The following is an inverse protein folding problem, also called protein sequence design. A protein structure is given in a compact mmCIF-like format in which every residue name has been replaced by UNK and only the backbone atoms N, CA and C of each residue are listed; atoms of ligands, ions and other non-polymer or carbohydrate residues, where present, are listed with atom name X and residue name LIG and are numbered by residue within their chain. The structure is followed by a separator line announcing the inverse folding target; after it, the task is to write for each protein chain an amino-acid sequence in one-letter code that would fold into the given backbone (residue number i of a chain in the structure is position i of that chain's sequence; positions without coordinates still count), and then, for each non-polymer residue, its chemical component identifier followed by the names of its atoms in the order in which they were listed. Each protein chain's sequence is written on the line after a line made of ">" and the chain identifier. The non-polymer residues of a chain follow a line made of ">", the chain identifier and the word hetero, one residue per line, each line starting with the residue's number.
data_IF_197261921500
#
_entry.id   IF_197261921500
#
_cell.length_a   1.000
_cell.length_b   1.000
_cell.length_c   1.000
_cell.angle_alpha   90.00
_cell.angle_beta   90.00
_cell.angle_gamma   90.00
#
_symmetry.space_group_name_H-M   'P 1'
#
loop_
_entity.id
_entity.type
_entity.pdbx_description
1 polymer ?
#
# COMPACT_ATOMS: atom_id res chain seq x y z
N UNK A 1 -9.24 9.26 -13.40
CA UNK A 1 -9.21 9.31 -11.65
C UNK A 1 -8.33 10.82 -11.30
N UNK A 2 -8.73 11.42 -11.00
CA UNK A 2 -8.17 12.64 -10.58
C UNK A 2 -8.59 12.59 -9.05
N UNK A 3 -7.39 13.10 -8.18
CA UNK A 3 -7.27 13.30 -6.34
C UNK A 3 -7.67 15.24 -6.51
N UNK A 4 -8.69 15.27 -5.62
CA UNK A 4 -9.48 16.53 -5.74
C UNK A 4 -9.17 17.31 -4.38
N UNK A 5 -8.87 16.49 -3.47
CA UNK A 5 -8.71 17.12 -2.18
C UNK A 5 -8.07 15.05 -1.23
N UNK A 6 -7.10 16.26 -0.63
CA UNK A 6 -6.82 14.89 0.72
C UNK A 6 -7.13 15.19 2.33
N UNK A 7 -7.65 14.49 2.88
CA UNK A 7 -7.53 14.84 4.46
C UNK A 7 -6.69 14.01 5.18
N UNK A 8 -5.90 14.45 6.18
CA UNK A 8 -5.16 13.42 7.01
C UNK A 8 -5.00 13.66 8.02
N UNK A 9 -5.05 12.98 9.27
CA UNK A 9 -5.31 12.82 10.39
C UNK A 9 -4.71 12.30 10.79
N UNK A 10 -2.77 13.05 12.02
CA UNK A 10 -2.35 11.72 12.87
C UNK A 10 -1.75 10.74 12.08
N UNK A 11 -1.30 10.85 10.92
CA UNK A 11 -0.14 9.99 10.13
C UNK A 11 0.84 10.44 9.98
N UNK A 12 2.30 9.80 10.23
CA UNK A 12 3.03 9.66 10.62
C UNK A 12 3.60 11.35 11.05
N UNK A 13 4.57 11.97 10.23
CA UNK A 13 4.55 13.85 11.38
C UNK A 13 3.34 14.44 10.69
N UNK A 14 2.28 14.30 10.28
CA UNK A 14 1.34 14.76 9.70
C UNK A 14 0.07 14.94 11.18
N UNK A 15 0.02 16.22 11.55
CA UNK A 15 -0.90 15.90 12.43
C UNK A 15 -2.58 16.22 11.79
N UNK A 16 -2.78 17.31 11.22
CA UNK A 16 -3.78 17.42 10.21
C UNK A 16 -3.44 18.48 9.06
N UNK A 17 -4.14 17.77 8.01
CA UNK A 17 -3.54 18.50 7.27
C UNK A 17 -5.17 18.30 5.87
N UNK A 18 -5.28 19.17 5.35
CA UNK A 18 -6.21 19.23 4.51
C UNK A 18 -6.00 20.10 3.20
N UNK A 19 -6.25 19.47 2.05
CA UNK A 19 -5.29 20.14 1.19
C UNK A 19 -6.33 19.41 -0.44
N UNK A 20 -6.27 20.84 -1.22
CA UNK A 20 -6.83 20.48 -2.93
C UNK A 20 -5.95 20.26 -3.37
N UNK A 21 -5.58 19.61 -4.66
CA UNK A 21 -4.89 19.30 -5.62
C UNK A 21 -5.67 19.95 -7.13
N UNK A 22 -4.86 20.25 -8.09
CA UNK A 22 -4.99 20.99 -9.34
C UNK A 22 -5.00 19.46 -10.09
N UNK A 23 -5.53 19.50 -11.18
CA UNK A 23 -5.95 17.93 -11.98
C UNK A 23 -4.40 17.83 -12.82
N UNK A 24 -3.50 18.64 -13.06
CA UNK A 24 -2.64 18.59 -13.90
C UNK A 24 -0.69 18.13 -12.59
N UNK A 25 -0.52 19.78 -12.52
CA UNK A 25 0.95 19.50 -11.63
C UNK A 25 0.53 20.20 -10.36
N UNK A 26 1.03 19.52 -9.04
CA UNK A 26 1.15 19.85 -7.91
C UNK A 26 2.54 20.00 -7.28
N UNK A 27 2.70 20.99 -6.83
CA UNK A 27 4.15 21.27 -6.43
C UNK A 27 4.03 21.20 -4.75
N UNK A 28 4.91 20.45 -4.11
CA UNK A 28 5.07 20.85 -2.75
C UNK A 28 6.67 20.85 -2.31
N UNK A 29 6.67 21.94 -1.89
CA UNK A 29 7.99 22.50 -1.21
C UNK A 29 7.80 22.90 0.31
N UNK A 30 9.37 23.63 0.72
CA UNK A 30 9.60 23.98 2.21
C UNK A 30 10.66 22.90 3.08
N UNK A 31 11.23 23.19 4.19
CA UNK A 31 12.10 22.90 4.59
C UNK A 31 11.71 21.16 4.84
N UNK A 32 13.33 20.53 5.03
CA UNK A 32 13.08 19.23 5.04
C UNK A 32 12.14 18.73 6.79
N UNK A 33 12.16 17.44 6.97
CA UNK A 33 11.35 17.36 7.79
C UNK A 33 9.49 17.62 8.44
N UNK A 34 9.48 18.44 7.13
CA UNK A 34 7.82 19.29 7.33
C UNK A 34 6.77 17.97 6.35
N UNK A 35 7.19 16.79 6.18
CA UNK A 35 5.86 15.87 5.98
C UNK A 35 6.04 16.07 4.07
N UNK A 36 6.62 16.27 3.26
CA UNK A 36 6.44 16.43 1.86
C UNK A 36 6.20 15.24 1.62
N UNK A 37 7.27 14.45 1.70
CA UNK A 37 6.86 12.84 1.49
C UNK A 37 5.73 11.76 2.37
N UNK A 38 6.00 12.80 3.33
CA UNK A 38 4.67 11.62 4.06
C UNK A 38 3.05 12.20 3.75
N UNK A 39 3.05 13.22 2.87
CA UNK A 39 1.88 13.30 2.18
C UNK A 39 1.72 12.57 0.95
N UNK A 40 3.12 12.60 -0.18
CA UNK A 40 3.38 11.66 -0.97
C UNK A 40 2.43 9.85 -0.94
N UNK A 41 3.18 9.70 0.47
CA UNK A 41 2.92 8.81 0.74
C UNK A 41 1.49 8.13 1.42
N UNK A 42 0.94 9.14 1.86
CA UNK A 42 -0.55 8.74 2.45
C UNK A 42 -1.13 8.85 1.25
N UNK A 43 -1.00 10.01 -0.14
CA UNK A 43 -1.71 9.21 -1.38
C UNK A 43 -1.11 7.68 -1.75
N UNK A 44 -0.42 7.12 -1.64
CA UNK A 44 0.06 5.88 -1.63
C UNK A 44 -0.31 5.40 -1.42
N UNK A 45 -0.45 5.39 -0.04
CA UNK A 45 -1.39 4.43 1.47
C UNK A 45 -3.09 4.23 0.08
N UNK A 46 -3.69 5.36 -0.21
CA UNK A 46 -4.89 5.41 -0.65
C UNK A 46 -4.73 4.40 -1.86
N UNK A 47 -3.78 4.24 -2.78
CA UNK A 47 -3.71 3.44 -3.57
C UNK A 47 -3.80 1.98 -3.44
N UNK A 48 -2.71 2.06 -2.60
CA UNK A 48 -2.13 0.69 -2.40
C UNK A 48 -2.43 -0.15 -0.70
N UNK A 49 -3.30 0.21 -0.28
CA UNK A 49 -3.66 0.22 0.71
C UNK A 49 -2.28 -0.41 2.02
N UNK A 50 -1.33 0.75 2.00
CA UNK A 50 0.14 0.23 3.04
C UNK A 50 0.62 1.14 2.28
N UNK A 51 1.69 1.50 3.58
CA UNK A 51 2.98 2.51 3.12
C UNK A 51 3.84 2.28 1.93
N UNK A 52 4.21 2.78 1.42
CA UNK A 52 5.69 3.10 0.64
C UNK A 52 6.80 2.82 1.58
N UNK A 53 7.48 3.39 2.62
CA UNK A 53 8.43 3.16 3.44
C UNK A 53 8.39 2.80 4.42
N UNK A 54 7.43 2.00 4.95
CA UNK A 54 6.92 1.34 6.43
C UNK A 54 5.87 0.10 5.84
N UNK A 55 6.44 -1.05 6.34
CA UNK A 55 5.34 -2.22 5.89
C UNK A 55 4.54 -2.27 7.09
N UNK A 56 5.11 -1.82 8.34
CA UNK A 56 4.36 -2.01 9.66
C UNK A 56 2.95 -0.73 9.77
N UNK A 57 2.00 -1.10 9.85
CA UNK A 57 0.49 -0.37 9.32
C UNK A 57 0.75 0.83 10.60
N UNK A 58 0.49 0.15 11.74
CA UNK A 58 0.62 1.03 13.27
C UNK A 58 2.10 1.88 13.49
N UNK A 59 2.88 1.70 13.06
CA UNK A 59 3.93 2.02 13.13
C UNK A 59 3.76 3.98 12.46
N UNK A 60 2.61 3.81 11.22
CA UNK A 60 2.43 4.93 10.79
C UNK A 60 1.46 6.24 11.21
N UNK A 61 1.04 5.39 12.67
CA UNK A 61 0.82 6.45 13.56
C UNK A 61 1.24 7.51 14.13
N UNK A 62 0.88 8.98 13.98
CA UNK A 62 1.80 10.00 14.77
C UNK A 62 2.31 9.50 15.86
N UNK A 63 3.75 10.12 16.57
CA UNK A 63 3.94 9.78 17.75
C UNK A 63 2.96 10.46 18.93
N UNK A 64 2.92 9.33 20.40
CA UNK A 64 1.55 9.89 21.38
C UNK A 64 0.06 9.79 20.92
N UNK A 65 -0.18 9.16 19.46
CA UNK A 65 -1.60 8.86 19.03
C UNK A 65 -2.01 7.55 19.02
N UNK A 66 -3.07 7.14 19.15
CA UNK A 66 -3.80 5.97 18.66
C UNK A 66 -4.22 5.51 17.67
N UNK A 67 -4.44 6.70 16.85
CA UNK A 67 -5.07 6.53 15.37
C UNK A 67 -4.54 7.07 14.52
N UNK A 68 -4.48 6.81 13.29
CA UNK A 68 -4.66 7.40 11.88
C UNK A 68 -5.75 7.74 11.05
N UNK A 69 -5.96 8.65 10.48
CA UNK A 69 -7.07 9.06 8.99
C UNK A 69 -6.29 9.41 7.92
N UNK A 70 -7.04 8.90 7.01
CA UNK A 70 -5.97 9.31 5.48
C UNK A 70 -7.78 8.87 4.49
N UNK A 71 -8.32 10.09 4.28
CA UNK A 71 -9.67 10.20 3.42
C UNK A 71 -9.05 11.22 2.17
N UNK A 72 -8.91 10.43 0.87
CA UNK A 72 -9.29 11.09 -0.88
C UNK A 72 -10.54 10.94 -0.76
N UNK A 73 -10.48 12.37 -1.77
CA UNK A 73 -11.95 12.70 -2.52
C UNK A 73 -11.30 12.72 -4.05
N UNK A 74 -12.37 12.06 -5.10
CA UNK A 74 -11.33 11.60 -6.25
C UNK A 74 -12.70 12.37 -7.05
N UNK A 75 -12.17 12.32 -8.87
CA UNK A 75 -13.14 12.67 -9.38
C UNK A 75 -12.98 11.69 -10.58
N UNK A 76 -14.12 10.86 -11.27
CA UNK A 76 -14.04 9.83 -11.82
C UNK A 76 -13.83 10.92 -13.44
N UNK A 77 -13.22 10.16 -14.88
CA UNK A 77 -13.58 10.60 -16.05
C UNK A 77 -15.03 11.34 -16.15
N UNK A 78 -15.92 10.11 -15.99
CA UNK A 78 -17.65 10.81 -15.95
C UNK A 78 -17.96 11.74 -15.21
N UNK A 79 -17.31 12.85 -14.26
CA UNK A 79 -17.26 13.20 -13.47
C UNK A 79 -18.01 12.70 -12.01
N UNK A 80 -18.03 11.32 -11.99
CA UNK A 80 -18.80 10.86 -10.32
C UNK A 80 -17.84 11.43 -9.74
N UNK A 81 -17.95 11.71 -7.99
CA UNK A 81 -17.39 11.66 -7.14
C UNK A 81 -16.97 10.38 -6.42
N UNK A 82 -15.67 10.03 -5.85
CA UNK A 82 -15.30 8.69 -5.48
C UNK A 82 -14.89 9.01 -3.78
N UNK A 83 -14.76 8.38 -2.77
CA UNK A 83 -14.49 8.84 -1.43
C UNK A 83 -13.68 7.51 -1.35
N UNK A 84 -12.71 7.50 -0.59
CA UNK A 84 -11.71 6.60 0.01
C UNK A 84 -10.91 7.17 1.41
N UNK A 85 -11.26 6.11 1.72
CA UNK A 85 -11.14 6.53 3.47
C UNK A 85 -9.92 5.08 3.91
N UNK A 86 -9.17 5.53 4.64
CA UNK A 86 -8.61 4.41 5.52
C UNK A 86 -8.30 4.83 7.03
N UNK A 87 -8.74 4.39 7.52
CA UNK A 87 -8.41 4.62 8.93
C UNK A 87 -7.85 3.17 9.71
N UNK A 88 -6.68 3.71 10.47
CA UNK A 88 -5.96 2.86 11.44
C UNK A 88 -5.85 2.83 12.95
N UNK A 89 -6.41 2.02 13.94
CA UNK A 89 -6.33 2.31 15.28
C UNK A 89 -5.57 1.13 15.99
N UNK A 90 -4.32 1.64 16.73
CA UNK A 90 -3.51 0.62 17.39
C UNK A 90 -4.09 -0.57 17.59
N UNK A 91 -3.68 -1.53 17.72
CA UNK A 91 -4.19 -3.03 18.23
C UNK A 91 -5.13 -3.17 17.62
N UNK A 92 -5.77 -2.52 16.56
CA UNK A 92 -7.09 -2.83 15.86
C UNK A 92 -6.73 -3.45 14.20
N UNK A 93 -7.79 -3.47 13.88
CA UNK A 93 -7.70 -3.98 12.15
C UNK A 93 -7.79 -2.55 11.62
N UNK A 94 -6.88 -2.77 10.28
CA UNK A 94 -7.12 -1.08 9.49
C UNK A 94 -8.52 -1.43 8.76
N UNK A 95 -9.13 -0.42 8.50
CA UNK A 95 -10.61 -0.14 8.04
C UNK A 95 -9.69 0.81 6.67
N UNK A 96 -10.87 -0.07 5.43
CA UNK A 96 -10.57 0.44 3.71
C UNK A 96 -11.84 0.46 3.78
N UNK A 97 -12.08 1.82 3.05
CA UNK A 97 -13.35 1.85 2.38
C UNK A 97 -13.78 2.77 1.34
N UNK A 98 -14.27 2.70 0.31
CA UNK A 98 -14.91 3.06 -0.66
C UNK A 98 -16.45 3.46 -0.80
N UNK A 99 -16.50 4.91 -1.10
CA UNK A 99 -17.67 5.23 -1.08
C UNK A 99 -18.62 4.92 0.44
N UNK A 100 -17.78 5.00 1.65
CA UNK A 100 -18.34 4.31 3.19
C UNK A 100 -18.78 3.36 2.77
N UNK A 101 -19.14 2.23 2.01
CA UNK A 101 -18.19 0.42 1.97
C UNK A 101 -17.27 0.16 2.12
N UNK A 102 -17.24 -0.53 2.99
CA UNK A 102 -15.92 -1.52 3.48
C UNK A 102 -15.36 -2.36 2.40
N UNK A 103 -14.00 -2.56 2.03
CA UNK A 103 -13.63 -3.59 0.90
C UNK A 103 -13.85 -5.06 2.61
N UNK A 104 -13.99 -5.95 1.91
CA UNK A 104 -13.29 -7.15 2.24
C UNK A 104 -11.79 -8.01 1.74
N UNK A 105 -11.58 -7.62 0.90
CA UNK A 105 -10.44 -7.77 0.71
C UNK A 105 -9.75 -6.43 0.32
N UNK A 106 -8.50 -5.74 0.64
CA UNK A 106 -7.49 -4.98 0.12
C UNK A 106 -7.31 -5.01 -1.51
N UNK A 107 -7.01 -6.43 -1.63
CA UNK A 107 -6.72 -7.04 -3.50
C UNK A 107 -7.68 -6.77 -3.92
N UNK A 108 -8.86 -6.62 -3.50
CA UNK A 108 -10.13 -5.88 -4.71
C UNK A 108 -9.98 -4.44 -4.71
N UNK A 109 -9.49 -3.10 -4.16
CA UNK A 109 -9.23 -2.03 -4.69
C UNK A 109 -7.50 -2.22 -4.95
N UNK A 110 -6.95 -2.89 -5.16
CA UNK A 110 -5.57 -2.54 -6.09
C UNK A 110 -5.75 -2.71 -7.59
N UNK A 111 -5.33 -1.23 -8.35
CA UNK A 111 -5.30 -1.00 -9.70
C UNK A 111 -6.61 0.09 -9.68
N UNK A 112 -7.82 0.33 -8.71
CA UNK A 112 -8.85 1.36 -8.87
C UNK A 112 -8.28 2.78 -8.55
N UNK A 113 -7.13 2.68 -7.98
CA UNK A 113 -6.34 4.16 -8.38
C UNK A 113 -5.02 3.76 -9.11
N UNK A 114 -4.80 3.78 -9.76
CA UNK A 114 -3.64 3.48 -10.47
C UNK A 114 -2.47 4.56 -10.20
N UNK A 115 -0.78 4.29 -9.51
CA UNK A 115 -0.25 5.47 -9.25
C UNK A 115 1.59 4.74 -9.81
N UNK A 116 2.09 6.07 -9.66
CA UNK A 116 3.52 5.44 -9.79
C UNK A 116 4.38 6.16 -9.21
N UNK A 117 5.13 6.11 -8.34
CA UNK A 117 5.64 6.79 -7.06
C UNK A 117 7.34 6.68 -7.65
N UNK A 118 7.88 7.67 -7.40
CA UNK A 118 9.55 7.72 -8.09
C UNK A 118 10.02 8.87 -6.89
N UNK A 119 11.37 7.74 -6.48
CA UNK A 119 11.88 8.54 -5.35
C UNK A 119 13.52 8.43 -5.56
N UNK A 120 14.68 9.23 -4.69
CA UNK A 120 15.59 8.65 -5.26
C UNK A 120 16.56 7.46 -5.15
N UNK A 121 15.33 6.71 -3.79
CA UNK A 121 16.00 5.43 -3.80
C UNK A 121 15.96 4.28 -5.05
N UNK A 122 15.10 4.50 -5.83
CA UNK A 122 14.78 4.25 -7.07
C UNK A 122 15.71 3.40 -8.14
N UNK A 123 17.10 4.40 -7.97
CA UNK A 123 18.23 4.54 -8.01
C UNK A 123 18.90 2.76 -7.98
N UNK A 124 17.91 2.02 -7.06
CA UNK A 124 18.63 0.48 -6.50
C UNK A 124 18.10 0.17 -7.75
N UNK A 125 16.86 0.56 -8.69
CA UNK A 125 16.44 -0.77 -9.86
C UNK A 125 17.43 -1.08 -10.72
N UNK A 126 18.16 0.11 -10.89
CA UNK A 126 19.38 0.07 -12.02
C UNK A 126 20.69 -0.39 -11.22
N UNK A 127 21.19 0.32 -10.17
CA UNK A 127 22.26 -0.43 -9.22
C UNK A 127 22.19 -1.77 -8.35
N UNK A 128 21.03 -1.85 -8.11
CA UNK A 128 20.47 -3.00 -7.18
C UNK A 128 20.57 -4.60 -7.64
N UNK A 129 20.08 -4.98 -7.30
CA UNK A 129 20.06 -7.34 -7.57
C UNK A 129 18.52 -7.32 -8.64
N UNK A 130 18.03 -8.00 -8.53
CA UNK A 130 16.89 -8.84 -9.39
C UNK A 130 15.83 -8.35 -8.08
N UNK A 131 15.80 -8.89 -7.45
CA UNK A 131 15.06 -8.40 -6.47
C UNK A 131 13.82 -7.23 -6.37
N UNK A 132 14.96 -6.24 -6.51
CA UNK A 132 13.96 -4.99 -6.34
C UNK A 132 13.24 -4.67 -7.86
N UNK A 133 13.73 -5.06 -8.91
CA UNK A 133 13.13 -5.07 -10.10
C UNK A 133 11.99 -6.11 -10.14
N UNK A 134 12.31 -7.28 -9.40
CA UNK A 134 11.36 -8.06 -9.83
C UNK A 134 9.79 -7.33 -8.76
N UNK A 135 10.08 -6.99 -7.65
CA UNK A 135 9.00 -6.32 -6.85
C UNK A 135 8.25 -5.03 -7.65
N UNK A 136 9.27 -4.39 -8.41
CA UNK A 136 8.74 -3.02 -9.23
C UNK A 136 7.94 -3.70 -9.97
N UNK A 137 8.22 -4.51 -11.04
CA UNK A 137 7.52 -5.41 -11.49
C UNK A 137 6.30 -5.70 -10.97
N UNK A 138 6.02 -6.36 -10.00
CA UNK A 138 4.78 -6.96 -9.03
C UNK A 138 3.76 -6.22 -8.64
N UNK A 139 4.42 -4.77 -8.54
CA UNK A 139 3.59 -3.93 -8.01
C UNK A 139 2.96 -3.26 -9.10
N UNK A 140 4.01 -3.08 -10.48
CA UNK A 140 3.09 -2.25 -11.61
C UNK A 140 2.03 -3.12 -11.94
N UNK A 141 2.02 -4.64 -12.42
CA UNK A 141 1.74 -5.77 -13.35
C UNK A 141 0.13 -5.85 -12.25
N UNK A 142 0.45 -6.38 -10.71
CA UNK A 142 -0.69 -5.91 -9.85
C UNK A 142 -1.94 -5.01 -9.85
N UNK A 143 -1.60 -3.78 -10.53
CA UNK A 143 -2.81 -2.81 -10.75
C UNK A 143 -3.05 -3.01 -11.96
N UNK A 144 -3.09 -3.75 -12.96
CA UNK A 144 -3.82 -3.86 -14.06
C UNK A 144 -3.96 -5.35 -14.46
N UNK A 145 -3.93 -6.31 -13.99
CA UNK A 145 -3.78 -7.69 -14.17
C UNK A 145 -4.20 -8.12 -12.49
N UNK A 146 -5.54 -8.62 -12.46
CA UNK A 146 -5.99 -9.30 -11.34
C UNK A 146 -5.80 -10.67 -10.76
N UNK A 147 -5.77 -11.24 -11.90
CA UNK A 147 -5.12 -12.78 -11.86
C UNK A 147 -3.50 -13.15 -11.38
N UNK A 148 -2.89 -12.07 -12.03
CA UNK A 148 -1.88 -12.10 -11.26
C UNK A 148 -1.60 -11.57 -10.24
N UNK A 149 -2.63 -10.78 -9.47
CA UNK A 149 -1.91 -10.30 -8.08
C UNK A 149 -2.52 -11.10 -7.28
N UNK A 150 -3.41 -11.85 -7.56
CA UNK A 150 -4.00 -13.31 -6.79
C UNK A 150 -3.45 -14.41 -6.99
N UNK A 151 -2.90 -15.04 -8.06
CA UNK A 151 -1.32 -15.65 -8.05
C UNK A 151 -0.44 -14.87 -7.25
N UNK A 152 0.15 -14.14 -7.19
CA UNK A 152 1.19 -13.27 -6.30
C UNK A 152 0.85 -13.23 -4.74
N UNK A 153 -0.76 -12.89 -4.47
CA UNK A 153 -0.69 -13.22 -3.31
C UNK A 153 -0.67 -15.13 -2.82
N UNK A 154 -1.10 -15.54 -3.46
CA UNK A 154 -1.14 -17.24 -3.24
C UNK A 154 0.53 -17.57 -2.73
N UNK A 155 1.22 -17.43 -4.18
CA UNK A 155 2.56 -17.43 -4.27
C UNK A 155 3.19 -16.93 -3.02
N UNK A 156 3.01 -15.77 -2.36
CA UNK A 156 3.77 -15.24 -1.32
C UNK A 156 3.33 -15.79 0.02
N UNK A 157 2.06 -16.03 0.07
CA UNK A 157 1.57 -17.07 1.14
C UNK A 157 2.00 -18.41 1.27
N UNK A 158 2.29 -19.29 0.17
CA UNK A 158 2.98 -20.53 0.07
C UNK A 158 3.91 -20.58 0.25
N UNK A 159 5.28 -19.12 -0.07
CA UNK A 159 6.56 -19.45 -0.02
C UNK A 159 7.05 -19.00 1.93
N UNK A 160 6.02 -18.11 2.18
CA UNK A 160 6.32 -18.22 4.17
C UNK A 160 5.59 -18.77 4.75
N UNK A 161 4.79 -19.58 4.60
CA UNK A 161 4.28 -21.12 4.95
C UNK A 161 5.55 -22.14 5.18
N UNK A 162 6.20 -22.46 3.56
CA UNK A 162 7.33 -23.03 3.17
C UNK A 162 8.21 -22.86 4.09
N UNK A 163 9.07 -21.95 4.33
CA UNK A 163 9.80 -21.11 4.81
C UNK A 163 9.75 -20.98 5.86
N UNK A 164 8.51 -21.08 6.96
CA UNK A 164 8.36 -21.51 8.19
C UNK A 164 8.58 -22.88 8.79
N UNK A 165 7.91 -23.79 7.75
CA UNK A 165 8.42 -25.10 8.07
C UNK A 165 9.95 -25.42 7.77
N UNK A 166 10.85 -24.98 7.09
CA UNK A 166 11.97 -25.49 6.92
C UNK A 166 13.47 -25.07 7.95
N UNK A 167 12.20 -23.68 8.85
CA UNK A 167 13.29 -23.25 10.02
C UNK A 167 12.71 -23.88 11.20
N UNK A 168 11.56 -24.93 11.06
CA UNK A 168 11.08 -25.71 11.97
C UNK A 168 11.87 -26.48 12.81
N UNK A 169 12.33 -26.70 14.08
CA UNK A 169 13.29 -27.64 14.52
C UNK A 169 12.90 -29.01 14.96
N UNK A 170 11.00 -29.04 14.69
CA UNK A 170 10.70 -30.40 14.46
C UNK A 170 10.77 -30.95 13.30
N UNK A 171 10.93 -32.26 13.60
CA UNK A 171 10.76 -33.10 11.96
C UNK A 171 9.06 -32.51 11.09
N UNK A 172 9.44 -32.21 9.83
CA UNK A 172 8.16 -31.66 9.21
C UNK A 172 8.19 -32.90 8.06
N UNK A 173 6.58 -33.41 8.09
CA UNK A 173 6.42 -34.65 6.94
C UNK A 173 6.60 -33.59 5.32
N UNK A 174 7.20 -34.75 4.52
CA UNK A 174 7.80 -34.38 3.00
C UNK A 174 5.92 -33.71 2.41
N UNK A 175 4.96 -34.60 3.09
CA UNK A 175 4.12 -34.32 1.84
C UNK A 175 3.01 -32.96 2.17
N UNK A 176 3.32 -31.84 3.54
CA UNK A 176 3.63 -30.67 3.53
C UNK A 176 4.32 -29.87 3.19
N UNK A 177 5.48 -30.59 2.74
CA UNK A 177 6.07 -29.34 1.76
C UNK A 177 5.87 -29.57 0.33
N UNK A 178 5.00 -30.45 -0.27
CA UNK A 178 4.44 -30.96 -1.78
C UNK A 178 3.19 -30.11 -1.97
N UNK A 179 2.31 -29.96 -0.94
CA UNK A 179 1.44 -28.94 -0.86
C UNK A 179 1.61 -27.71 -1.51
N UNK A 180 2.86 -26.98 -0.52
CA UNK A 180 3.55 -25.48 -1.13
C UNK A 180 4.04 -25.52 -2.00
N UNK A 181 4.89 -26.36 -2.51
CA UNK A 181 5.61 -26.05 -4.15
C UNK A 181 4.21 -26.51 -5.12
N UNK A 182 3.40 -26.92 -4.93
CA UNK A 182 2.47 -27.16 -6.08
C UNK A 182 1.60 -25.71 -6.09
N UNK A 183 1.27 -25.13 -5.09
CA UNK A 183 0.92 -23.94 -4.88
C UNK A 183 1.64 -22.51 -5.46
N UNK A 184 2.87 -23.08 -5.74
CA UNK A 184 3.98 -22.06 -6.15
C UNK A 184 4.37 -22.00 -7.78
N UNK A 185 3.86 -23.03 -8.28
CA UNK A 185 4.32 -23.78 -9.67
C UNK A 185 3.01 -23.31 -10.69
#
# INVERSE_FOLDING_TARGET
>A
MILKRISILNYKNLEEVELGFSAKLNCFFGLNGMGKTNLLDAVYFLSFCKSSGNPIDSQNIRHEQDFFVIQGFYEAEDGTPEEIYCGMKRRSKKQFKRNKKEYSRFSDHIGFLPLVMVSPADSELIAGGSEERRRFMDVVISQYDKEYLEALIRYNKALVQRNTLLKSEFPVEEELFLVWEEMMS
#
